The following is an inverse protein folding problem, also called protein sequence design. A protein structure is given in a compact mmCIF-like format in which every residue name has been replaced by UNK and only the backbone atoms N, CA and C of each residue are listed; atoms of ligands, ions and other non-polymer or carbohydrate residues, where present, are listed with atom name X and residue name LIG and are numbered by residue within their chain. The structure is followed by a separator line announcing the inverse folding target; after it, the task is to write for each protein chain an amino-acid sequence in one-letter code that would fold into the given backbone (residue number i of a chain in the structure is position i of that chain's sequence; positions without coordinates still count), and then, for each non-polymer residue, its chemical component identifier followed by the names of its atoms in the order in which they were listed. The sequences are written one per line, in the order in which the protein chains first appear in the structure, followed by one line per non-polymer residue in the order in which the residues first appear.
data_IF_806478895017
#
_entry.id   IF_806478895017
#
_cell.length_a   1.000
_cell.length_b   1.000
_cell.length_c   1.000
_cell.angle_alpha   90.00
_cell.angle_beta   90.00
_cell.angle_gamma   90.00
#
_symmetry.space_group_name_H-M   'P 1'
#
loop_
_entity.id
_entity.type
_entity.pdbx_description
1 polymer ?
#
# COMPACT_ATOMS: atom_id res chain seq x y z
N UNK A 1 -17.16 2.88 -9.82
CA UNK A 1 -16.75 4.05 -9.00
C UNK A 1 -16.93 3.78 -7.59
N UNK A 2 -15.71 4.31 -7.07
CA UNK A 2 -16.35 4.25 -5.21
C UNK A 2 -17.00 5.54 -5.07
N UNK A 3 -17.83 5.29 -3.88
CA UNK A 3 -18.48 6.08 -2.67
C UNK A 3 -18.69 6.19 -1.90
N UNK A 4 -18.67 7.55 -0.74
CA UNK A 4 -18.94 7.26 0.78
C UNK A 4 -20.03 6.83 1.11
N UNK A 5 -20.71 5.59 1.95
CA UNK A 5 -22.02 5.04 2.23
C UNK A 5 -22.87 6.45 3.02
N UNK A 6 -22.38 7.43 3.28
CA UNK A 6 -23.10 8.32 3.60
C UNK A 6 -22.13 10.06 3.54
N UNK A 7 -22.88 10.79 3.85
CA UNK A 7 -22.57 12.41 3.62
C UNK A 7 -21.74 12.86 4.84
N UNK A 8 -20.68 13.17 4.17
CA UNK A 8 -19.40 14.17 5.32
C UNK A 8 -18.61 14.43 4.73
N UNK A 9 -17.76 15.49 5.67
CA UNK A 9 -16.98 16.18 5.23
C UNK A 9 -15.59 16.13 4.95
N UNK A 10 -15.52 15.14 5.46
CA UNK A 10 -13.60 14.50 5.28
C UNK A 10 -14.02 12.92 4.97
N UNK A 11 -13.36 12.21 3.93
CA UNK A 11 -13.23 11.21 3.08
C UNK A 11 -11.98 10.55 3.14
N UNK A 12 -11.37 9.55 3.29
CA UNK A 12 -10.45 9.08 2.71
C UNK A 12 -10.88 7.72 1.76
N UNK A 13 -9.72 7.44 1.03
CA UNK A 13 -9.81 6.17 0.28
C UNK A 13 -8.76 5.59 -0.08
N UNK A 14 -8.69 4.20 0.41
CA UNK A 14 -7.50 3.29 0.10
C UNK A 14 -8.16 2.29 -0.73
N UNK A 15 -6.78 2.16 -1.73
CA UNK A 15 -6.80 1.16 -2.80
C UNK A 15 -5.97 0.30 -2.87
N UNK A 16 -5.81 -1.51 -2.88
CA UNK A 16 -4.63 -2.11 -2.98
C UNK A 16 -5.06 -2.93 -4.56
N UNK A 17 -4.48 -2.93 -4.86
CA UNK A 17 -4.17 -2.94 -6.75
C UNK A 17 -3.75 -4.65 -6.41
N UNK A 18 -3.82 -5.38 -6.87
CA UNK A 18 -3.57 -6.63 -7.22
C UNK A 18 -3.29 -6.93 -8.59
N UNK A 19 -2.24 -7.44 -9.66
CA UNK A 19 -2.14 -7.36 -10.82
C UNK A 19 -1.60 -8.74 -10.86
N UNK A 20 -2.16 -9.55 -11.78
CA UNK A 20 -1.74 -10.86 -12.14
C UNK A 20 -1.90 -11.03 -13.36
N UNK A 21 -1.32 -12.35 -13.84
CA UNK A 21 -1.87 -13.53 -14.90
C UNK A 21 -3.48 -14.02 -14.58
N UNK A 22 -3.79 -14.84 -15.76
CA UNK A 22 -4.89 -15.56 -15.53
C UNK A 22 -5.01 -16.50 -15.00
N UNK A 23 -3.51 -17.11 -14.28
CA UNK A 23 -3.93 -18.33 -13.78
C UNK A 23 -3.79 -18.16 -12.61
N UNK A 24 -3.97 -17.08 -11.71
CA UNK A 24 -4.01 -16.87 -10.48
C UNK A 24 -5.29 -16.97 -9.93
N UNK A 25 -5.81 -18.14 -9.20
CA UNK A 25 -7.24 -19.00 -8.56
C UNK A 25 -7.72 -17.90 -8.05
N UNK A 26 -6.90 -17.11 -6.95
CA UNK A 26 -7.30 -16.04 -5.53
C UNK A 26 -6.33 -15.44 -5.56
N UNK A 27 -6.77 -13.85 -5.44
CA UNK A 27 -5.72 -12.51 -4.64
C UNK A 27 -5.35 -13.01 -3.62
N UNK A 28 -4.27 -12.11 -3.06
CA UNK A 28 -3.64 -12.06 -1.43
C UNK A 28 -4.61 -11.55 -0.55
N UNK A 29 -5.17 -12.24 0.08
CA UNK A 29 -5.99 -11.29 1.32
C UNK A 29 -5.17 -10.41 1.95
N UNK A 30 -5.97 -9.30 2.22
CA UNK A 30 -5.28 -8.00 2.79
C UNK A 30 -6.35 -7.82 3.44
N UNK A 31 -5.78 -6.92 5.28
CA UNK A 31 -6.18 -7.01 6.31
C UNK A 31 -6.40 -5.09 6.08
N UNK A 32 -6.94 -4.34 6.85
CA UNK A 32 -6.82 -2.82 7.22
C UNK A 32 -8.06 -2.57 8.36
N UNK A 33 -7.02 -1.49 9.11
CA UNK A 33 -7.02 -1.57 10.61
C UNK A 33 -6.81 -0.07 10.67
N UNK A 34 -7.96 0.65 10.90
CA UNK A 34 -7.96 2.43 10.97
C UNK A 34 -7.76 2.80 12.42
N UNK A 35 -7.05 3.83 12.60
CA UNK A 35 -6.90 4.30 13.66
C UNK A 35 -7.25 5.66 13.62
N UNK A 36 -7.47 6.42 14.48
CA UNK A 36 -7.85 8.02 13.81
C UNK A 36 -6.93 9.05 13.01
N UNK A 37 -5.91 8.97 12.94
CA UNK A 37 -4.97 9.26 11.97
C UNK A 37 -4.18 8.73 10.85
N UNK A 38 -4.33 7.34 11.01
CA UNK A 38 -3.61 6.27 10.41
C UNK A 38 -4.71 5.74 9.85
N UNK A 39 -4.33 4.94 8.79
CA UNK A 39 -4.96 3.60 8.21
C UNK A 39 -3.72 2.17 7.92
N UNK A 40 -3.61 1.21 8.49
CA UNK A 40 -2.60 0.23 8.24
C UNK A 40 -3.71 -0.54 7.03
N UNK A 41 -2.11 -1.22 6.79
CA UNK A 41 -2.57 -2.14 5.33
C UNK A 41 -1.85 -3.29 5.45
N UNK A 42 -2.05 -4.36 6.03
CA UNK A 42 -1.87 -5.55 5.91
C UNK A 42 -1.58 -6.80 4.73
N UNK A 43 -0.58 -7.77 4.56
CA UNK A 43 -0.88 -8.60 2.93
C UNK A 43 0.15 -9.55 3.57
N UNK A 44 0.50 -10.42 2.92
CA UNK A 44 1.68 -11.44 2.43
C UNK A 44 1.32 -12.29 1.53
N UNK A 45 2.85 -11.65 0.91
CA UNK A 45 3.16 -12.70 -0.55
C UNK A 45 4.45 -13.32 -0.58
N UNK A 46 3.83 -14.69 -0.92
CA UNK A 46 5.38 -16.02 -0.23
C UNK A 46 5.40 -15.80 0.28
N UNK A 47 6.80 -15.40 1.05
CA UNK A 47 7.12 -15.88 2.18
C UNK A 47 7.47 -14.08 3.25
N UNK A 48 7.10 -13.26 2.48
CA UNK A 48 7.15 -12.03 3.09
C UNK A 48 6.15 -11.41 3.56
N UNK A 49 5.86 -10.89 4.51
CA UNK A 49 5.14 -10.01 4.67
C UNK A 49 4.80 -8.66 4.66
N UNK A 50 3.76 -7.70 4.60
CA UNK A 50 4.22 -6.33 4.48
C UNK A 50 3.24 -5.42 5.18
N UNK A 51 3.73 -4.51 6.36
CA UNK A 51 2.41 -3.59 6.60
C UNK A 51 3.26 -2.14 5.97
N UNK A 52 1.71 -1.73 5.72
CA UNK A 52 1.98 -0.44 5.32
C UNK A 52 1.25 0.43 6.22
N UNK A 53 1.70 2.01 6.75
CA UNK A 53 0.70 2.90 7.31
C UNK A 53 0.48 4.02 6.70
N UNK A 54 -0.40 4.52 6.55
CA UNK A 54 -1.09 5.71 5.56
C UNK A 54 -1.67 6.80 6.42
N UNK A 55 -0.86 7.65 6.61
CA UNK A 55 -1.88 9.42 7.50
C UNK A 55 -3.17 9.53 6.87
N UNK A 56 -4.06 9.13 7.40
CA UNK A 56 -5.41 9.67 7.05
C UNK A 56 -5.49 11.25 6.89
N UNK A 57 -4.88 12.03 7.43
CA UNK A 57 -4.85 14.01 7.48
C UNK A 57 -3.53 14.31 8.18
N UNK A 58 -3.32 15.21 7.53
CA UNK A 58 -2.13 16.36 7.38
C UNK A 58 -1.12 16.10 6.46
N UNK A 59 0.19 15.98 6.88
CA UNK A 59 0.70 15.62 5.80
C UNK A 59 0.72 14.28 5.06
N UNK A 60 0.95 14.52 3.74
CA UNK A 60 1.56 13.01 2.60
C UNK A 60 2.61 12.58 3.48
N UNK A 61 2.58 10.73 4.07
CA UNK A 61 3.26 10.31 4.47
C UNK A 61 2.81 9.02 5.05
N UNK A 62 3.69 8.13 5.44
CA UNK A 62 3.49 6.87 6.17
C UNK A 62 4.53 6.14 6.07
N UNK A 63 4.43 4.86 6.18
CA UNK A 63 5.79 3.67 7.01
C UNK A 63 5.48 2.88 5.97
N UNK A 64 6.38 1.91 5.66
CA UNK A 64 6.62 0.65 4.95
C UNK A 64 7.09 -0.10 6.22
N UNK A 65 7.16 -1.27 6.22
CA UNK A 65 7.35 -2.56 6.79
C UNK A 65 7.66 -3.75 6.16
N UNK A 66 8.59 -4.03 5.57
CA UNK A 66 8.56 -5.81 4.70
C UNK A 66 9.13 -6.38 5.93
N UNK A 67 8.94 -7.93 6.11
CA UNK A 67 10.06 -9.15 6.97
C UNK A 67 9.56 -9.96 5.95
N UNK A 68 10.63 -11.17 6.49
CA UNK A 68 10.68 -12.88 5.82
C UNK A 68 11.04 -13.36 7.15
N UNK A 69 10.56 -14.37 7.00
CA UNK A 69 10.75 -15.47 8.01
C UNK A 69 11.54 -14.54 9.32
N UNK A 70 10.67 -13.54 10.22
CA UNK A 70 10.72 -12.77 11.51
C UNK A 70 11.79 -11.81 10.96
N UNK A 71 12.27 -11.68 10.33
CA UNK A 71 13.30 -10.79 9.79
C UNK A 71 13.19 -9.35 8.98
N UNK A 72 13.10 -8.10 9.80
CA UNK A 72 13.26 -6.80 9.05
C UNK A 72 13.75 -6.64 7.70
N UNK A 73 13.27 -6.83 6.27
CA UNK A 73 13.92 -6.57 5.27
C UNK A 73 13.87 -5.25 4.85
N UNK A 74 13.05 -4.49 5.33
CA UNK A 74 12.51 -3.22 5.32
C UNK A 74 11.95 -2.23 6.35
N UNK A 75 12.48 -1.19 6.97
CA UNK A 75 11.31 -0.38 7.58
C UNK A 75 11.95 0.56 7.65
N UNK A 76 10.98 1.55 6.98
CA UNK A 76 11.22 2.68 6.73
C UNK A 76 9.93 4.06 6.30
N UNK A 77 10.18 5.17 6.57
CA UNK A 77 9.31 6.28 6.19
C UNK A 77 8.54 6.24 4.62
N UNK A 78 7.27 6.22 3.96
CA UNK A 78 7.51 6.62 2.52
C UNK A 78 8.25 8.14 2.12
N UNK A 79 8.71 7.98 0.82
CA UNK A 79 9.17 9.23 0.38
C UNK A 79 8.47 10.41 0.54
N UNK A 80 9.13 11.67 0.71
CA UNK A 80 7.92 12.62 0.73
C UNK A 80 8.35 13.05 -0.54
N UNK A 81 9.47 13.11 -1.74
CA UNK A 81 9.90 13.43 -2.58
C UNK A 81 9.44 12.39 -3.74
N UNK A 82 9.38 13.07 -4.76
CA UNK A 82 9.06 12.42 -6.10
C UNK A 82 10.45 11.47 -6.33
N UNK A 83 10.74 10.23 -6.59
CA UNK A 83 11.62 9.76 -6.74
C UNK A 83 12.22 9.80 -8.09
N UNK A 84 13.33 10.02 -8.80
CA UNK A 84 13.53 10.45 -10.25
C UNK A 84 13.10 8.86 -10.99
N UNK A 85 12.45 9.30 -12.23
CA UNK A 85 11.86 7.59 -12.85
C UNK A 85 12.65 7.69 -14.04
N UNK A 86 13.99 7.36 -13.82
CA UNK A 86 15.56 6.99 -14.81
C UNK A 86 14.96 5.33 -15.18
N UNK A 87 15.33 5.26 -16.54
CA UNK A 87 14.97 3.91 -16.82
C UNK A 87 13.95 2.93 -17.20
N UNK A 88 12.83 4.00 -17.22
CA UNK A 88 11.16 3.21 -17.38
C UNK A 88 10.88 3.47 -18.95
N UNK A 89 11.37 4.28 -19.66
CA UNK A 89 11.53 4.72 -21.16
C UNK A 89 12.79 4.43 -22.24
N UNK A 90 12.70 3.32 -22.36
CA UNK A 90 13.99 2.78 -23.26
C UNK A 90 13.68 1.10 -23.78
N UNK A 91 12.41 0.38 -24.08
CA UNK A 91 12.39 -0.43 -25.17
C UNK A 91 11.40 -0.90 -25.63
N UNK A 92 10.66 0.39 -26.94
CA UNK A 92 9.92 -0.33 -27.90
C UNK A 92 10.60 -0.42 -28.79
N UNK A 93 10.48 -2.28 -29.03
CA UNK A 93 10.71 -2.83 -30.62
C UNK A 93 9.77 -3.43 -31.11
#
# INVERSE_FOLDING_TARGET
EVKPGAPRTEDFFLHLIQASDQTVEKMVESQTNEAADQVRLAFAVGARSYVISLNKRGDVGGQIRITEAGKVLVDRALTREVMPQSGLALSAR
#
